data_IF_870882934783
#
_entry.id   IF_870882934783
#
_cell.length_a   1.000
_cell.length_b   1.000
_cell.length_c   1.000
_cell.angle_alpha   90.00
_cell.angle_beta   90.00
_cell.angle_gamma   90.00
#
_symmetry.space_group_name_H-M   'P 1'
#
loop_
_entity.id
_entity.type
_entity.pdbx_description
1 polymer ?
#
# COMPACT_ATOMS: atom_id res chain seq x y z
N UNK A 1 15.65 27.31 10.99
CA UNK A 1 14.73 27.40 9.86
C UNK A 1 15.44 27.04 8.72
N UNK A 2 14.87 25.62 8.13
CA UNK A 2 15.10 25.12 7.37
C UNK A 2 14.69 23.53 7.14
N UNK A 3 13.96 23.99 6.09
CA UNK A 3 12.81 22.70 6.52
C UNK A 3 13.77 21.45 5.20
N UNK A 4 13.94 20.18 6.45
CA UNK A 4 14.41 18.97 4.91
C UNK A 4 13.37 18.24 4.32
N UNK A 5 13.50 18.82 3.15
CA UNK A 5 12.41 18.47 1.94
C UNK A 5 12.85 16.99 1.29
N UNK A 6 12.40 15.82 2.60
CA UNK A 6 12.50 14.27 2.24
C UNK A 6 12.00 14.39 0.52
N UNK A 7 12.62 13.39 -0.17
CA UNK A 7 12.39 13.18 -1.37
C UNK A 7 11.63 11.79 -1.44
N UNK A 8 10.36 11.93 -1.62
CA UNK A 8 9.52 10.29 -2.28
C UNK A 8 9.30 10.56 -3.67
N UNK A 9 10.13 9.10 -4.05
CA UNK A 9 9.76 9.02 -5.87
C UNK A 9 8.58 8.47 -5.58
N UNK A 10 7.64 9.36 -6.38
CA UNK A 10 5.95 8.67 -7.01
C UNK A 10 6.28 8.12 -7.96
N UNK A 11 5.30 7.15 -8.45
CA UNK A 11 5.08 6.64 -9.72
C UNK A 11 4.72 7.84 -10.85
N UNK A 12 5.93 8.10 -11.29
CA UNK A 12 5.79 9.29 -12.72
C UNK A 12 5.84 8.64 -13.80
N UNK A 13 4.84 8.43 -14.26
CA UNK A 13 4.59 8.60 -15.73
C UNK A 13 5.02 9.58 -16.34
N UNK A 14 5.81 9.54 -17.15
CA UNK A 14 6.57 10.87 -17.83
C UNK A 14 5.89 10.40 -19.15
N UNK A 15 4.29 11.00 -19.60
CA UNK A 15 4.44 11.35 -21.02
C UNK A 15 5.32 12.83 -21.63
N UNK A 16 5.69 11.78 -22.92
CA UNK A 16 6.58 12.54 -23.73
C UNK A 16 5.61 13.70 -24.91
N UNK A 17 5.33 15.31 -24.47
CA UNK A 17 4.73 15.47 -25.90
C UNK A 17 6.10 16.03 -26.47
N UNK A 18 6.50 16.03 -27.80
CA UNK A 18 7.39 16.05 -28.38
C UNK A 18 7.35 17.37 -29.22
N UNK A 19 8.17 18.58 -28.28
CA UNK A 19 8.50 19.60 -29.70
C UNK A 19 9.78 19.93 -29.38
N UNK A 20 10.19 20.01 -30.56
CA UNK A 20 11.35 20.86 -31.38
C UNK A 20 12.58 21.10 -30.89
N UNK A 21 13.66 21.04 -31.31
CA UNK A 21 14.74 21.74 -31.43
C UNK A 21 15.55 22.62 -30.78
N UNK A 22 16.56 22.39 -29.77
CA UNK A 22 17.36 23.38 -29.24
C UNK A 22 18.88 22.69 -28.61
N UNK A 23 19.70 22.29 -29.60
CA UNK A 23 21.47 22.45 -28.84
C UNK A 23 21.78 23.74 -28.51
N UNK A 24 22.06 23.63 -27.05
CA UNK A 24 22.90 25.03 -26.73
C UNK A 24 24.62 24.73 -26.57
N UNK A 25 25.09 25.41 -27.31
CA UNK A 25 26.98 25.37 -27.37
C UNK A 25 27.11 26.13 -26.30
N UNK A 26 28.26 25.90 -25.84
CA UNK A 26 29.69 26.72 -25.56
C UNK A 26 30.76 26.19 -26.43
N UNK A 27 31.53 27.34 -26.94
CA UNK A 27 32.69 27.41 -27.90
C UNK A 27 34.09 27.21 -26.55
N UNK A 28 34.83 26.72 -26.95
CA UNK A 28 35.93 27.42 -26.31
C UNK A 28 37.37 26.62 -27.54
N UNK A 29 38.12 28.54 -27.66
CA UNK A 29 39.32 28.50 -28.63
C UNK A 29 40.63 27.81 -28.11
N UNK A 30 41.21 26.28 -28.64
CA UNK A 30 42.67 26.43 -28.27
C UNK A 30 43.52 25.87 -30.17
N UNK A 31 44.16 26.57 -30.22
CA UNK A 31 44.48 26.70 -31.50
C UNK A 31 44.54 25.54 -32.70
N UNK A 32 43.43 26.26 -33.44
CA UNK A 32 43.46 25.09 -34.48
C UNK A 32 42.78 23.53 -34.57
N UNK A 33 41.69 23.18 -33.95
CA UNK A 33 41.21 21.90 -34.08
C UNK A 33 39.95 22.14 -33.02
N UNK A 34 38.76 22.45 -33.26
CA UNK A 34 37.68 22.21 -32.63
C UNK A 34 37.51 20.86 -32.46
N UNK A 35 37.85 19.62 -31.76
CA UNK A 35 37.45 18.17 -31.44
C UNK A 35 35.94 18.79 -29.93
N UNK A 36 34.96 18.31 -30.74
CA UNK A 36 34.27 17.71 -30.19
C UNK A 36 33.91 16.80 -29.72
N UNK A 37 34.32 16.03 -28.94
CA UNK A 37 34.49 14.58 -28.10
C UNK A 37 33.32 15.05 -27.47
N UNK A 38 32.06 14.02 -28.18
CA UNK A 38 30.95 13.56 -27.11
C UNK A 38 31.19 12.82 -26.51
N UNK A 39 31.86 13.04 -25.24
CA UNK A 39 31.80 11.83 -24.25
C UNK A 39 30.21 11.46 -23.66
N UNK A 40 29.06 10.94 -23.88
CA UNK A 40 28.21 10.30 -23.12
C UNK A 40 28.68 10.64 -21.65
N UNK A 41 27.83 11.38 -21.17
CA UNK A 41 27.45 11.57 -19.79
C UNK A 41 26.92 10.41 -19.58
N UNK A 42 26.86 8.81 -18.57
CA UNK A 42 25.95 8.04 -18.19
C UNK A 42 25.19 8.69 -16.81
N UNK A 43 23.94 8.91 -17.41
CA UNK A 43 22.82 8.93 -16.48
C UNK A 43 23.32 8.90 -15.16
N UNK A 44 23.63 9.17 -13.86
CA UNK A 44 23.52 8.98 -12.72
C UNK A 44 22.62 8.42 -12.22
N UNK A 45 22.28 7.09 -12.24
CA UNK A 45 21.39 6.50 -11.33
C UNK A 45 20.05 6.72 -11.26
N UNK A 46 18.88 7.25 -12.37
CA UNK A 46 17.92 6.87 -12.34
C UNK A 46 17.50 5.45 -11.71
N UNK A 47 17.36 5.22 -10.50
CA UNK A 47 16.65 3.38 -10.59
C UNK A 47 15.63 3.31 -10.84
N UNK A 48 15.30 2.71 -12.08
CA UNK A 48 13.62 2.62 -12.64
C UNK A 48 13.27 1.69 -11.59
N UNK A 49 12.41 1.67 -10.88
CA UNK A 49 11.41 1.10 -10.12
C UNK A 49 10.74 0.42 -11.71
N UNK A 50 11.18 -0.91 -11.46
CA UNK A 50 10.19 -1.70 -12.47
C UNK A 50 8.62 -1.41 -12.55
N UNK A 51 8.08 -1.04 -14.05
CA UNK A 51 6.76 -0.73 -13.77
C UNK A 51 5.68 -1.72 -13.12
N UNK A 52 5.63 -2.97 -12.97
CA UNK A 52 5.44 -3.97 -11.90
C UNK A 52 4.79 -3.23 -10.37
N UNK A 53 5.67 -2.39 -9.94
CA UNK A 53 5.28 -2.15 -8.34
C UNK A 53 4.36 -0.90 -8.50
N UNK A 54 3.88 -0.47 -9.55
CA UNK A 54 2.51 0.59 -9.41
C UNK A 54 1.31 -0.52 -10.01
N UNK A 55 1.59 -1.33 -10.46
CA UNK A 55 -0.20 -2.23 -10.71
C UNK A 55 -0.88 -2.12 -9.59
N UNK A 56 -0.66 -2.42 -8.20
CA UNK A 56 -1.28 -2.83 -7.37
C UNK A 56 -1.78 -1.54 -6.54
N UNK A 57 -0.87 -0.42 -6.17
CA UNK A 57 -1.11 0.49 -5.54
C UNK A 57 -2.29 1.23 -5.67
N UNK A 58 -2.76 1.54 -6.88
CA UNK A 58 -4.05 1.97 -7.20
C UNK A 58 -5.40 1.66 -6.55
N UNK A 59 -5.43 0.34 -6.59
CA UNK A 59 -6.19 -0.80 -6.24
C UNK A 59 -6.38 -0.84 -4.81
N UNK A 60 -4.97 -0.81 -4.13
CA UNK A 60 -4.98 -0.96 -2.55
C UNK A 60 -5.24 0.42 -2.39
N UNK A 61 -5.04 1.30 -2.82
CA UNK A 61 -4.93 2.76 -2.08
C UNK A 61 -6.96 3.32 -2.22
N UNK A 62 -7.23 2.24 -3.36
CA UNK A 62 -8.58 2.70 -3.17
C UNK A 62 -9.51 1.33 -2.12
N UNK A 63 -9.38 0.43 -2.29
CA UNK A 63 -9.63 -0.55 -1.35
C UNK A 63 -9.42 0.04 0.28
N UNK A 64 -8.25 0.53 0.68
CA UNK A 64 -8.34 1.38 1.68
C UNK A 64 -9.34 2.38 2.08
N UNK A 65 -9.30 3.23 1.29
CA UNK A 65 -10.44 4.37 1.14
C UNK A 65 -11.75 4.08 1.34
N UNK A 66 -12.05 2.56 0.74
CA UNK A 66 -13.82 2.44 0.88
C UNK A 66 -13.96 1.35 2.02
N UNK A 67 -12.55 0.75 2.64
CA UNK A 67 -12.92 -0.18 4.08
C UNK A 67 -13.05 0.06 4.96
N UNK A 68 -12.34 1.81 4.48
CA UNK A 68 -12.20 2.96 5.96
C UNK A 68 -13.60 3.84 6.10
N UNK A 69 -14.04 3.55 5.01
CA UNK A 69 -15.74 4.33 5.43
C UNK A 69 -16.78 3.94 5.77
N UNK A 70 -16.20 2.24 5.51
CA UNK A 70 -17.13 1.44 5.40
C UNK A 70 -16.87 0.95 7.18
N UNK A 71 -15.78 1.34 7.49
CA UNK A 71 -15.53 1.40 9.21
C UNK A 71 -16.21 2.17 10.13
N UNK A 72 -16.25 3.18 9.33
CA UNK A 72 -16.89 4.75 10.34
C UNK A 72 -17.97 4.72 9.89
N UNK A 73 -18.52 4.08 8.97
CA UNK A 73 -20.43 4.00 8.75
C UNK A 73 -20.63 3.11 9.45
N UNK A 74 -20.29 2.02 10.15
CA UNK A 74 -20.43 0.91 10.94
C UNK A 74 -20.40 1.10 12.09
N UNK A 75 -19.46 2.14 12.86
CA UNK A 75 -19.21 2.69 14.46
C UNK A 75 -20.54 3.13 14.85
N UNK A 76 -21.11 3.39 15.94
CA UNK A 76 -21.75 3.55 16.65
C UNK A 76 -22.25 5.17 16.53
N UNK A 77 -22.79 5.71 15.98
CA UNK A 77 -23.14 7.18 15.85
C UNK A 77 -23.31 8.22 17.21
N UNK A 78 -23.48 8.07 18.10
CA UNK A 78 -24.18 8.31 19.41
C UNK A 78 -22.81 8.09 20.48
N UNK A 79 -21.49 7.12 20.17
CA UNK A 79 -20.44 7.36 20.93
C UNK A 79 -19.66 8.08 20.61
N UNK A 80 -19.17 9.10 21.70
CA UNK A 80 -18.66 9.75 22.11
C UNK A 80 -17.24 9.56 22.91
N UNK A 81 -15.92 10.11 22.88
CA UNK A 81 -15.32 10.42 23.77
C UNK A 81 -14.71 11.37 24.19
N UNK A 82 -13.88 11.54 25.62
CA UNK A 82 -13.15 12.91 25.80
C UNK A 82 -11.65 12.80 25.21
N UNK A 83 -11.69 13.57 24.20
CA UNK A 83 -9.98 14.35 23.93
C UNK A 83 -10.08 15.64 24.57
N UNK A 84 -8.37 15.91 24.44
CA UNK A 84 -7.72 17.16 25.17
C UNK A 84 -6.79 17.15 26.08
N UNK A 85 -6.45 17.91 26.83
CA UNK A 85 -5.65 18.11 27.69
C UNK A 85 -5.84 16.97 29.31
N UNK A 86 -4.64 16.55 29.30
CA UNK A 86 -4.96 15.60 30.75
C UNK A 86 -4.53 16.53 32.06
N UNK A 87 -4.06 17.88 31.62
CA UNK A 87 -3.25 18.60 32.70
C UNK A 87 -4.36 19.35 33.13
N UNK A 88 -4.52 19.36 34.74
CA UNK A 88 -5.38 20.13 35.44
C UNK A 88 -5.01 21.59 35.88
N UNK A 89 -5.56 22.31 35.62
CA UNK A 89 -5.38 23.75 35.97
C UNK A 89 -4.76 24.28 37.39
N UNK A 90 -4.82 25.42 37.73
CA UNK A 90 -4.57 25.47 39.53
C UNK A 90 -6.03 25.76 39.91
N UNK A 91 -7.23 25.61 39.31
CA UNK A 91 -8.20 25.61 40.12
C UNK A 91 -9.30 24.35 40.14
N UNK A 92 -7.92 23.07 39.45
CA UNK A 92 -8.73 21.69 39.56
C UNK A 92 -9.65 21.23 38.64
N UNK A 93 -9.86 22.16 37.42
CA UNK A 93 -10.20 21.84 36.30
C UNK A 93 -9.52 20.82 35.19
N UNK A 94 -10.02 20.38 34.35
CA UNK A 94 -9.45 19.88 32.90
C UNK A 94 -10.12 20.17 32.38
N UNK A 95 -8.69 20.51 30.62
CA UNK A 95 -9.77 21.18 29.28
C UNK A 95 -10.02 19.73 28.91
N UNK A 96 -11.17 18.87 28.75
CA UNK A 96 -11.93 18.06 27.60
C UNK A 96 -12.50 18.30 26.78
N UNK A 97 -12.72 18.10 25.63
CA UNK A 97 -13.82 18.09 24.94
C UNK A 97 -14.10 16.58 24.30
N UNK A 98 -15.76 16.64 24.12
CA UNK A 98 -16.18 15.74 23.73
C UNK A 98 -16.51 15.37 21.78
N UNK A 99 -15.72 14.58 21.61
CA UNK A 99 -16.20 14.29 19.79
C UNK A 99 -16.59 13.06 19.71
N UNK A 100 -17.08 13.04 18.50
CA UNK A 100 -17.55 11.56 18.26
C UNK A 100 -16.22 10.42 17.94
N UNK A 101 -16.81 9.53 17.96
CA UNK A 101 -15.77 8.04 18.02
C UNK A 101 -15.17 7.83 16.61
N UNK A 102 -16.72 7.80 16.26
CA UNK A 102 -16.22 7.39 14.13
C UNK A 102 -15.22 7.97 13.54
N UNK A 103 -14.95 9.02 13.88
CA UNK A 103 -14.01 10.07 13.19
C UNK A 103 -12.59 10.36 14.11
N UNK A 104 -12.69 10.06 15.42
CA UNK A 104 -11.69 10.62 16.34
C UNK A 104 -10.45 9.72 16.13
N UNK A 105 -9.36 10.74 15.94
CA UNK A 105 -7.83 10.14 15.95
C UNK A 105 -7.45 8.62 16.18
N UNK A 106 -7.69 8.52 17.29
CA UNK A 106 -7.38 7.36 17.92
C UNK A 106 -8.73 6.18 17.52
N UNK A 107 -9.70 6.32 16.96
CA UNK A 107 -10.34 5.80 16.13
C UNK A 107 -9.99 5.04 14.76
N UNK A 108 -9.49 6.24 13.80
CA UNK A 108 -9.12 6.44 12.92
C UNK A 108 -7.88 5.49 12.44
N UNK A 109 -6.83 5.27 13.59
CA UNK A 109 -5.60 5.11 13.23
C UNK A 109 -5.71 3.35 13.78
N UNK A 110 -6.76 3.03 14.87
CA UNK A 110 -7.03 1.23 14.71
C UNK A 110 -7.77 1.22 13.53
N UNK A 111 -8.38 1.75 12.77
CA UNK A 111 -9.31 1.58 11.53
C UNK A 111 -8.09 1.69 10.70
N UNK A 112 -7.27 1.87 10.05
CA UNK A 112 -6.23 1.35 9.35
C UNK A 112 -5.47 0.29 9.40
N UNK A 113 -5.22 0.26 10.91
CA UNK A 113 -4.51 -1.23 10.96
C UNK A 113 -5.43 -2.52 10.64
N UNK A 114 -7.04 -2.46 11.52
CA UNK A 114 -7.60 -3.00 10.98
C UNK A 114 -8.08 -3.47 9.31
N UNK A 115 -7.59 -2.51 8.79
CA UNK A 115 -8.28 -2.44 7.51
C UNK A 115 -6.86 -3.30 6.43
N UNK A 116 -5.87 -2.70 6.99
CA UNK A 116 -4.80 -3.40 6.34
C UNK A 116 -4.78 -4.83 6.63
N UNK A 117 -4.96 -5.59 7.63
CA UNK A 117 -5.17 -6.85 8.23
C UNK A 117 -6.28 -7.58 6.64
N UNK A 118 -6.97 -6.61 6.49
CA UNK A 118 -7.93 -7.83 5.79
C UNK A 118 -7.51 -6.98 4.11
N UNK A 119 -6.53 -6.70 3.51
CA UNK A 119 -6.01 -6.68 2.43
C UNK A 119 -5.32 -8.10 2.26
N UNK A 120 -5.58 -8.79 2.98
CA UNK A 120 -5.32 -10.40 2.86
C UNK A 120 -6.07 -11.13 2.21
N UNK A 121 -7.59 -10.78 2.38
CA UNK A 121 -8.46 -11.10 1.88
C UNK A 121 -9.11 -10.16 0.33
N UNK A 122 -7.62 -10.08 -0.32
CA UNK A 122 -7.77 -9.70 -1.81
C UNK A 122 -6.79 -10.67 -2.69
N UNK A 123 -7.55 -10.47 -3.51
CA UNK A 123 -6.51 -11.40 -4.71
C UNK A 123 -5.95 -10.46 -6.15
N UNK A 124 -4.82 -10.89 -6.24
CA UNK A 124 -4.66 -10.41 -8.15
C UNK A 124 -5.50 -11.42 -8.98
N UNK A 125 -6.40 -10.39 -9.97
CA UNK A 125 -6.70 -11.21 -11.20
C UNK A 125 -6.04 -11.54 -12.73
N UNK A 126 -6.01 -11.67 -13.14
CA UNK A 126 -5.69 -11.46 -14.53
C UNK A 126 -6.89 -11.36 -15.90
N UNK A 127 -7.03 -10.17 -15.68
CA UNK A 127 -8.19 -9.87 -16.92
C UNK A 127 -8.02 -10.38 -18.19
N UNK A 128 -8.96 -10.60 -19.22
CA UNK A 128 -9.24 -11.26 -20.41
C UNK A 128 -7.83 -10.13 -21.53
N UNK A 129 -7.74 -8.95 -20.99
CA UNK A 129 -7.02 -7.88 -21.70
C UNK A 129 -5.54 -7.50 -21.75
N UNK A 130 -4.74 -8.91 -20.69
CA UNK A 130 -3.74 -8.74 -19.80
C UNK A 130 -3.63 -7.99 -18.87
N UNK A 131 -4.37 -6.99 -18.41
CA UNK A 131 -4.14 -6.49 -17.44
C UNK A 131 -4.33 -7.20 -15.99
N UNK A 132 -3.53 -6.68 -14.66
CA UNK A 132 -4.02 -7.13 -13.60
C UNK A 132 -5.19 -6.40 -12.85
N UNK A 133 -5.62 -7.00 -11.98
CA UNK A 133 -6.88 -6.14 -11.16
C UNK A 133 -7.01 -6.76 -9.29
N UNK A 134 -6.92 -6.16 -8.72
CA UNK A 134 -7.22 -6.34 -7.00
C UNK A 134 -8.50 -6.12 -6.90
N UNK A 135 -8.93 -7.95 -6.53
CA UNK A 135 -10.40 -7.66 -6.01
C UNK A 135 -10.87 -8.79 -5.08
N UNK A 136 -11.63 -8.65 -3.99
CA UNK A 136 -12.28 -9.42 -2.84
C UNK A 136 -12.12 -10.93 -3.10
N UNK A 137 -11.65 -11.05 -2.28
CA UNK A 137 -12.15 -13.44 -1.88
C UNK A 137 -13.10 -13.12 -1.04
N UNK A 138 -13.74 -12.71 -0.32
CA UNK A 138 -14.83 -12.47 0.42
C UNK A 138 -15.30 -11.43 0.56
N UNK A 139 -16.71 -11.58 1.17
CA UNK A 139 -17.77 -10.36 1.06
C UNK A 139 -17.18 -9.78 2.28
N UNK A 140 -17.87 -9.09 2.50
CA UNK A 140 -18.10 -7.82 3.89
C UNK A 140 -18.11 -8.96 4.84
N UNK A 141 -19.00 -9.90 4.91
CA UNK A 141 -19.62 -11.08 5.95
C UNK A 141 -18.75 -11.78 6.43
N UNK A 142 -16.91 -12.00 5.16
CA UNK A 142 -16.45 -12.95 5.46
C UNK A 142 -16.94 -14.45 4.24
N UNK A 143 -17.88 -14.58 3.80
CA UNK A 143 -18.12 -15.30 2.94
C UNK A 143 -17.36 -15.44 2.18
N UNK A 144 -17.22 -16.43 1.78
CA UNK A 144 -16.14 -16.88 0.00
C UNK A 144 -16.93 -15.95 -1.35
N UNK A 145 -16.64 -15.75 -2.53
CA UNK A 145 -16.97 -15.08 -3.47
C UNK A 145 -16.51 -15.75 -4.73
N UNK A 146 -17.00 -15.86 -5.17
CA UNK A 146 -16.95 -17.30 -6.80
C UNK A 146 -15.97 -16.86 -7.08
N UNK A 147 -14.63 -17.51 -7.04
CA UNK A 147 -13.21 -17.76 -8.37
C UNK A 147 -13.65 -18.43 -9.48
N UNK A 148 -14.97 -18.77 -9.72
CA UNK A 148 -15.32 -19.66 -11.60
C UNK A 148 -14.47 -19.31 -12.49
N UNK A 149 -14.01 -19.57 -13.53
CA UNK A 149 -13.60 -18.93 -14.42
C UNK A 149 -12.57 -17.79 -14.56
N UNK A 150 -12.20 -17.35 -13.16
CA UNK A 150 -11.23 -16.46 -12.95
C UNK A 150 -9.70 -16.91 -12.84
N UNK A 151 -8.84 -16.05 -13.83
CA UNK A 151 -7.74 -16.55 -13.61
C UNK A 151 -7.01 -15.36 -12.18
N UNK A 152 -5.94 -15.88 -11.69
CA UNK A 152 -5.58 -15.41 -10.37
C UNK A 152 -4.23 -15.52 -9.93
N UNK A 153 -3.31 -14.66 -9.70
CA UNK A 153 -2.06 -14.47 -9.48
C UNK A 153 -1.98 -15.04 -7.30
N UNK A 154 -1.45 -16.55 -7.27
CA UNK A 154 -1.01 -16.97 -5.77
C UNK A 154 0.24 -16.19 -5.32
N UNK A 155 -0.20 -16.13 -4.29
CA UNK A 155 0.39 -15.81 -3.24
C UNK A 155 0.95 -13.92 -3.42
N UNK A 156 0.34 -13.25 -3.23
CA UNK A 156 -0.18 -11.91 -3.22
C UNK A 156 -0.66 -11.52 -2.47
N UNK A 157 -1.30 -11.73 -1.24
CA UNK A 157 -1.99 -11.43 -0.12
C UNK A 157 -1.56 -11.03 0.79
N UNK A 158 -0.40 -11.79 1.19
CA UNK A 158 1.12 -10.38 1.89
C UNK A 158 1.70 -9.42 1.24
N UNK A 159 1.55 -9.58 -0.15
CA UNK A 159 2.23 -8.63 -0.84
C UNK A 159 1.13 -6.61 -0.97
N UNK A 160 -0.14 -7.51 -0.98
CA UNK A 160 -1.42 -6.38 -0.65
C UNK A 160 -1.12 -5.95 0.24
N UNK A 161 -1.08 -6.61 1.24
CA UNK A 161 -1.32 -6.17 3.04
C UNK A 161 0.15 -5.18 3.09
N UNK A 162 1.18 -5.44 2.62
CA UNK A 162 2.55 -4.70 2.62
C UNK A 162 2.31 -4.04 1.94
N UNK A 163 1.52 -3.40 0.99
CA UNK A 163 1.22 -1.96 0.58
C UNK A 163 0.46 -1.43 0.89
N UNK A 164 -0.43 -2.09 1.50
CA UNK A 164 -1.26 -1.01 2.74
C UNK A 164 -0.63 -0.73 3.66
N UNK A 165 -0.05 -1.69 4.22
CA UNK A 165 0.86 -1.20 5.54
C UNK A 165 1.91 -0.11 5.30
N UNK A 166 2.12 -0.28 4.23
CA UNK A 166 3.22 1.07 3.51
C UNK A 166 2.68 2.56 3.22
N UNK A 167 1.64 2.08 2.94
CA UNK A 167 0.94 3.48 2.59
C UNK A 167 0.57 4.47 3.55
N UNK A 168 -0.19 3.44 4.65
CA UNK A 168 -0.27 3.70 6.33
C UNK A 168 0.41 4.39 7.00
N UNK A 169 1.26 3.70 7.16
CA UNK A 169 2.75 3.93 7.88
C UNK A 169 3.56 5.19 7.33
N UNK A 170 3.25 5.77 5.97
CA UNK A 170 4.13 6.73 5.36
C UNK A 170 3.27 8.01 5.76
N UNK A 171 1.45 7.60 5.51
CA UNK A 171 0.64 8.81 5.01
C UNK A 171 -0.13 8.82 6.16
N UNK A 172 0.12 8.31 7.27
CA UNK A 172 -1.14 7.99 8.39
C UNK A 172 -1.71 9.75 9.23
N UNK A 173 -0.85 10.57 9.46
CA UNK A 173 -0.99 12.16 9.90
C UNK A 173 -2.28 12.71 8.59
N UNK A 174 -1.78 12.55 7.59
CA UNK A 174 -2.54 12.94 6.30
C UNK A 174 -3.93 12.40 6.14
N UNK A 175 -3.75 11.40 6.36
CA UNK A 175 -5.23 10.13 6.33
C UNK A 175 -5.88 10.52 7.48
N UNK A 176 -5.69 10.46 8.55
CA UNK A 176 -6.49 11.02 9.72
C UNK A 176 -6.92 12.44 9.66
N UNK A 177 -5.94 12.91 9.20
CA UNK A 177 -6.40 14.50 9.08
C UNK A 177 -7.45 14.39 7.67
N UNK A 178 -7.45 13.81 6.76
CA UNK A 178 -8.56 13.79 5.91
C UNK A 178 -9.71 13.10 5.92
N UNK A 179 -9.81 11.83 6.80
CA UNK A 179 -10.93 10.82 7.28
C UNK A 179 -11.36 12.13 8.41
N UNK A 180 -11.41 12.58 9.17
CA UNK A 180 -11.59 13.71 10.05
C UNK A 180 -12.95 14.22 9.60
N UNK A 181 -12.66 14.92 8.67
CA UNK A 181 -13.21 15.52 7.55
C UNK A 181 -14.72 14.81 7.61
N UNK A 182 -16.07 15.32 7.24
CA UNK A 182 -17.20 14.51 6.70
C UNK A 182 -17.18 14.66 4.87
N UNK A 183 -16.41 14.42 4.30
CA UNK A 183 -16.53 14.92 2.93
C UNK A 183 -15.74 13.23 1.92
N UNK A 184 -17.05 12.99 2.02
CA UNK A 184 -16.67 11.42 1.69
C UNK A 184 -16.77 11.59 0.17
N UNK A 185 -16.88 12.44 -0.95
CA UNK A 185 -17.29 12.32 -2.07
C UNK A 185 -15.98 12.25 -3.15
N UNK A 186 -14.75 13.07 -2.37
CA UNK A 186 -13.69 13.68 -2.46
C UNK A 186 -12.17 12.79 -2.10
N UNK A 187 -12.36 12.34 -1.41
CA UNK A 187 -11.52 11.94 -0.64
C UNK A 187 -10.31 10.75 -1.00
N UNK A 188 -11.09 9.70 -1.80
CA UNK A 188 -10.68 9.04 -2.55
C UNK A 188 -9.46 9.71 -3.42
N UNK A 189 -10.11 10.59 -4.17
CA UNK A 189 -9.12 11.29 -4.99
C UNK A 189 -7.84 11.67 -4.50
N UNK A 190 -8.42 12.71 -3.06
CA UNK A 190 -7.48 13.40 -2.65
C UNK A 190 -6.37 12.34 -1.71
N UNK A 191 -7.04 11.17 -1.24
CA UNK A 191 -5.95 10.61 -0.44
C UNK A 191 -5.27 9.42 -1.94
N UNK A 192 -5.46 9.22 -3.02
CA UNK A 192 -4.81 8.11 -3.43
C UNK A 192 -4.02 8.62 -5.10
N UNK A 193 -4.04 10.73 -5.34
CA UNK A 193 -3.71 11.33 -6.06
C UNK A 193 -3.05 12.10 -5.77
N UNK A 194 -3.67 12.85 -4.66
CA UNK A 194 -3.13 14.21 -4.37
C UNK A 194 -2.08 13.89 -3.23
N UNK A 195 -2.56 12.98 -2.18
CA UNK A 195 -1.13 12.89 -1.21
C UNK A 195 -0.37 11.57 -1.60
N UNK A 196 -1.02 10.70 -1.49
CA UNK A 196 -0.28 9.50 -1.36
C UNK A 196 0.73 8.88 -3.10
N UNK A 197 0.45 9.59 -4.26
CA UNK A 197 0.33 9.67 -5.68
C UNK A 197 0.88 8.00 -6.11
N UNK A 198 -0.21 7.26 -5.18
CA UNK A 198 -0.70 6.08 -5.72
C UNK A 198 -1.31 5.55 -7.36
N UNK A 199 -1.89 7.02 -7.99
CA UNK A 199 -2.62 7.01 -8.61
C UNK A 199 -2.21 8.50 -9.78
N UNK A 200 -2.65 8.09 -11.26
CA UNK A 200 -3.02 9.25 -12.06
C UNK A 200 -4.95 9.71 -12.14
N UNK A 201 -5.13 10.68 -12.29
CA UNK A 201 -6.46 10.85 -12.37
C UNK A 201 -6.92 10.22 -13.33
N UNK A 202 -6.71 9.56 -14.27
CA UNK A 202 -6.96 8.49 -15.46
C UNK A 202 -7.72 6.93 -15.08
N UNK A 203 -6.50 6.68 -14.34
CA UNK A 203 -7.26 5.66 -13.17
C UNK A 203 -8.63 5.82 -12.53
N UNK A 204 -8.90 6.83 -11.92
CA UNK A 204 -9.96 6.73 -11.14
C UNK A 204 -11.01 6.67 -11.77
N UNK A 205 -11.21 6.71 -13.33
CA UNK A 205 -12.10 6.11 -13.71
C UNK A 205 -12.95 4.73 -14.04
N UNK A 206 -12.13 3.55 -13.64
CA UNK A 206 -11.98 2.13 -12.86
C UNK A 206 -12.68 1.87 -12.07
N UNK A 207 -13.66 1.33 -11.65
CA UNK A 207 -14.39 0.67 -10.62
C UNK A 207 -13.46 -0.37 -10.13
N UNK A 208 -13.88 -0.97 -8.68
CA UNK A 208 -12.87 -1.73 -8.23
C UNK A 208 -13.74 -2.80 -8.41
N UNK A 209 -13.49 -3.85 -9.15
CA UNK A 209 -14.32 -5.19 -9.67
C UNK A 209 -14.87 -5.97 -8.20
N UNK A 210 -16.00 -6.35 -8.63
CA UNK A 210 -16.61 -7.18 -7.87
C UNK A 210 -17.14 -8.17 -7.64
N UNK A 211 -16.76 -9.17 -7.35
CA UNK A 211 -16.91 -10.86 -7.13
C UNK A 211 -18.41 -11.45 -7.20
N UNK A 212 -19.01 -11.95 -7.85
CA UNK A 212 -20.17 -12.25 -7.11
C UNK A 212 -20.28 -13.46 -6.00
N UNK A 213 -21.07 -13.34 -5.17
CA UNK A 213 -21.37 -14.56 -4.08
C UNK A 213 -21.56 -16.19 -4.77
N UNK A 214 -20.64 -16.89 -3.87
CA UNK A 214 -20.46 -18.00 -4.60
C UNK A 214 -22.47 -18.59 -4.36
N UNK A 215 -22.52 -19.23 -5.48
CA UNK A 215 -23.62 -20.21 -5.32
C UNK A 215 -23.46 -21.05 -4.56
N UNK A 216 -24.38 -21.17 -3.34
CA UNK A 216 -24.66 -22.66 -2.54
C UNK A 216 -24.40 -24.04 -2.98
N UNK A 217 -24.19 -24.43 -4.64
CA UNK A 217 -24.38 -25.65 -4.91
C UNK A 217 -23.10 -26.29 -5.13
N UNK A 218 -23.12 -27.56 -4.46
CA UNK A 218 -21.85 -28.39 -4.63
C UNK A 218 -20.78 -28.58 -4.81
N UNK A 219 -19.81 -29.00 -3.56
CA UNK A 219 -18.54 -29.57 -4.16
C UNK A 219 -18.01 -30.68 -5.19
N UNK A 220 -17.67 -29.99 -6.12
CA UNK A 220 -16.74 -30.63 -7.16
C UNK A 220 -15.70 -30.29 -7.37
N UNK A 221 -14.20 -31.81 -7.02
CA UNK A 221 -13.46 -31.00 -7.10
C UNK A 221 -12.64 -31.27 -8.75
N UNK A 222 -12.49 -30.28 -8.94
CA UNK A 222 -10.86 -30.24 -9.72
C UNK A 222 -10.40 -28.96 -10.51
N UNK A 223 -9.48 -28.38 -10.46
CA UNK A 223 -8.90 -27.27 -11.08
C UNK A 223 -8.30 -25.73 -10.60
N UNK A 224 -7.09 -26.43 -10.14
CA UNK A 224 -5.61 -25.79 -9.72
C UNK A 224 -5.06 -25.08 -11.10
N UNK A 225 -6.10 -24.02 -11.35
CA UNK A 225 -5.46 -22.88 -12.40
C UNK A 225 -4.87 -22.38 -11.77
N UNK A 226 -3.70 -22.45 -11.18
CA UNK A 226 -2.43 -21.53 -10.69
C UNK A 226 -1.30 -21.20 -11.98
N UNK A 227 -1.19 -19.69 -12.30
CA UNK A 227 -0.33 -20.07 -13.53
C UNK A 227 1.51 -19.17 -12.16
N UNK A 228 1.95 -20.41 -12.19
CA UNK A 228 3.10 -20.50 -11.90
C UNK A 228 3.77 -19.99 -13.41
N UNK A 229 4.54 -18.82 -13.09
CA UNK A 229 5.75 -18.46 -13.52
C UNK A 229 7.10 -19.13 -12.85
N UNK A 230 7.50 -19.43 -13.45
CA UNK A 230 8.89 -20.03 -12.92
C UNK A 230 10.18 -18.71 -14.08
N UNK A 231 11.09 -18.35 -13.15
CA UNK A 231 12.43 -18.40 -13.19
C UNK A 231 13.08 -17.04 -12.56
N UNK A 232 13.64 -16.92 -10.94
CA UNK A 232 14.71 -16.62 -11.04
C UNK A 232 15.55 -16.89 -9.88
N UNK A 233 16.41 -17.87 -9.82
CA UNK A 233 18.11 -18.35 -9.26
C UNK A 233 18.27 -17.51 -8.03
N UNK A 234 17.83 -17.66 -7.20
CA UNK A 234 18.72 -17.03 -5.96
C UNK A 234 19.29 -18.15 -5.04
N UNK A 235 20.25 -18.98 -5.12
CA UNK A 235 20.61 -19.52 -4.10
C UNK A 235 21.11 -18.75 -3.06
N UNK A 236 20.56 -18.95 -2.18
CA UNK A 236 20.79 -17.50 -0.51
C UNK A 236 22.21 -19.01 -0.43
N UNK A 237 23.52 -18.50 0.16
CA UNK A 237 24.33 -19.51 1.10
C UNK A 237 24.02 -19.90 2.20
N UNK A 238 23.94 -21.29 2.46
CA UNK A 238 24.58 -21.88 3.91
C UNK A 238 26.19 -21.61 4.47
N UNK A 239 26.23 -21.00 5.30
CA UNK A 239 27.11 -20.88 6.25
C UNK A 239 26.36 -21.81 7.44
N UNK A 240 27.01 -22.86 7.64
CA UNK A 240 26.88 -23.46 8.80
C UNK A 240 27.82 -23.17 10.13
N UNK A 241 27.56 -23.19 11.18
CA UNK A 241 28.32 -23.01 12.45
C UNK A 241 28.27 -24.36 13.02
N UNK A 242 28.91 -25.48 12.90
CA UNK A 242 29.42 -26.31 13.94
C UNK A 242 30.25 -25.69 15.03
N UNK A 243 30.62 -26.22 16.30
CA UNK A 243 30.16 -27.41 17.35
C UNK A 243 30.57 -26.38 18.39
N UNK A 244 30.33 -27.08 19.60
CA UNK A 244 30.14 -28.04 20.20
C UNK A 244 29.73 -28.54 21.62
N UNK A 245 29.62 -29.65 21.66
CA UNK A 245 29.27 -30.36 22.98
C UNK A 245 30.06 -30.40 24.39
N UNK A 246 28.78 -29.92 25.43
CA UNK A 246 28.80 -31.46 26.36
C UNK A 246 28.04 -31.96 27.50
N UNK A 247 27.28 -33.02 27.27
CA UNK A 247 26.74 -33.53 28.32
C UNK A 247 26.94 -33.30 29.36
N UNK A 248 26.29 -33.74 30.35
CA UNK A 248 26.13 -34.70 31.46
C UNK A 248 25.10 -34.44 32.56
N UNK A 249 24.33 -35.86 32.95
CA UNK A 249 22.86 -35.97 33.36
C UNK A 249 23.16 -35.57 34.82
N UNK A 250 21.73 -35.09 35.60
CA UNK A 250 21.08 -36.06 36.29
C UNK A 250 20.07 -35.06 37.15
N UNK A 251 18.45 -36.08 37.71
CA UNK A 251 18.49 -35.90 38.83
C UNK A 251 17.23 -34.97 39.49
N UNK A 252 16.32 -34.66 39.53
CA UNK A 252 14.69 -34.79 40.33
C UNK A 252 14.78 -34.41 41.26
N UNK A 253 13.52 -33.79 41.95
CA UNK A 253 12.97 -33.24 42.81
C UNK A 253 12.45 -31.67 43.47
N UNK A 254 11.24 -31.29 42.96
CA UNK A 254 10.31 -30.63 44.49
C UNK A 254 10.53 -30.09 45.01
N UNK A 255 9.66 -29.19 44.80
CA UNK A 255 9.16 -28.48 45.95
C UNK A 255 10.15 -26.89 46.78
N UNK A 256 9.80 -25.91 46.47
CA UNK A 256 9.28 -24.82 47.00
C UNK A 256 8.75 -23.62 46.88
#
# INVERSE_FOLDING_TARGET
MWHAQHLLKGCRQRVWVEQGDGLRQQANLTKNFIIITSRPVPPQATQYLPSAKCDYHYDICRALVEEVNVKIENADPDKTIKVGSFRVDSKGNQKLADVKYARSDLHLTEIFDSVCETMSDYIVILEDDGTHSVVRRRDSSGIPLSLRNIKYISDKEALLQFYCDTIVEEYEDQLVSLFTEENTSTIQKTVCVDETRACTEQQLSRPLQRLPPEDGDSYSKKGEDSVGDKNADLTLPTENSDTTEAQEENDLKSEL
#
